data_IF_393524988294
#
_entry.id   IF_393524988294
#
_cell.length_a   1.000
_cell.length_b   1.000
_cell.length_c   1.000
_cell.angle_alpha   90.00
_cell.angle_beta   90.00
_cell.angle_gamma   90.00
#
_symmetry.space_group_name_H-M   'P 1'
#
loop_
_entity.id
_entity.type
_entity.pdbx_description
1 polymer ?
#
# COMPACT_ATOMS: atom_id res chain seq x y z
N UNK A 1 26.58 -9.91 18.31
CA UNK A 1 25.02 -9.43 18.73
C UNK A 1 25.24 -7.78 18.22
N UNK A 2 24.31 -7.36 17.52
CA UNK A 2 24.23 -6.33 16.85
C UNK A 2 23.05 -5.89 15.42
N UNK A 3 21.83 -6.53 15.37
CA UNK A 3 20.72 -6.84 14.50
C UNK A 3 19.35 -6.06 14.68
N UNK A 4 19.24 -6.11 16.27
CA UNK A 4 17.99 -5.22 16.88
C UNK A 4 17.89 -4.04 16.20
N UNK A 5 18.36 -2.96 15.73
CA UNK A 5 17.86 -1.59 15.79
C UNK A 5 17.18 -1.66 14.54
N UNK A 6 18.11 -2.29 13.32
CA UNK A 6 18.05 -2.33 11.68
C UNK A 6 16.54 -2.88 11.39
N UNK A 7 16.08 -3.94 12.11
CA UNK A 7 14.70 -4.44 12.12
C UNK A 7 13.66 -3.87 12.88
N UNK A 8 13.44 -2.89 13.45
CA UNK A 8 12.27 -2.34 14.04
C UNK A 8 12.26 -0.77 13.27
N UNK A 9 13.72 -0.48 12.60
CA UNK A 9 13.25 0.71 11.91
C UNK A 9 12.20 0.41 10.46
N UNK A 10 12.88 -1.21 10.10
CA UNK A 10 12.17 -1.72 8.87
C UNK A 10 10.62 -1.56 8.64
N UNK A 11 10.21 -2.04 10.18
CA UNK A 11 8.84 -2.35 10.41
C UNK A 11 7.71 -1.36 10.79
N UNK A 12 8.43 -0.10 11.08
CA UNK A 12 8.20 1.23 11.38
C UNK A 12 7.69 1.91 10.03
N UNK A 13 8.61 1.72 9.27
CA UNK A 13 8.02 2.39 7.70
C UNK A 13 7.24 1.71 6.81
N UNK A 14 7.09 0.02 6.77
CA UNK A 14 6.13 -0.46 6.70
C UNK A 14 4.82 -0.30 7.21
N UNK A 15 4.72 0.09 8.59
CA UNK A 15 3.54 0.34 9.17
C UNK A 15 2.97 1.54 8.75
N UNK A 16 4.00 2.76 8.47
CA UNK A 16 3.54 4.22 8.12
C UNK A 16 3.10 3.73 6.93
N UNK A 17 3.62 3.39 5.74
CA UNK A 17 2.72 3.07 4.79
C UNK A 17 1.45 2.52 4.57
N UNK A 18 0.88 1.61 5.78
CA UNK A 18 -0.37 0.57 5.57
C UNK A 18 -1.13 1.82 6.45
N UNK A 19 -0.85 2.78 7.19
CA UNK A 19 -1.48 3.66 8.07
C UNK A 19 -1.95 4.73 7.20
N UNK A 20 -0.48 5.23 6.34
CA UNK A 20 -1.46 6.56 5.05
C UNK A 20 -2.35 6.30 4.92
N UNK A 21 -2.60 4.90 3.76
CA UNK A 21 -3.33 4.20 3.21
C UNK A 21 -4.69 4.13 4.00
N UNK A 22 -4.67 3.36 5.09
CA UNK A 22 -5.63 3.02 6.21
C UNK A 22 -6.69 4.83 6.47
N UNK A 23 -5.81 5.97 6.57
CA UNK A 23 -6.50 7.39 7.27
C UNK A 23 -5.71 8.13 5.88
N UNK A 24 -5.80 7.81 4.48
CA UNK A 24 -5.81 8.49 3.54
C UNK A 24 -6.62 9.98 3.91
N UNK A 25 -7.75 9.93 4.13
CA UNK A 25 -8.60 11.33 4.39
C UNK A 25 -7.57 12.11 4.99
N UNK A 26 -7.19 11.72 6.63
CA UNK A 26 -6.57 12.44 7.24
C UNK A 26 -4.62 12.57 6.78
N UNK A 27 -4.35 12.09 5.85
CA UNK A 27 -2.79 11.74 5.26
C UNK A 27 -3.03 13.08 3.89
N UNK A 28 -3.53 13.86 3.91
CA UNK A 28 -3.66 15.05 2.58
C UNK A 28 -3.87 14.32 1.24
N UNK A 29 -4.43 12.95 1.28
CA UNK A 29 -4.97 12.30 0.09
C UNK A 29 -4.04 11.55 -0.41
N UNK A 30 -4.06 10.59 -1.85
CA UNK A 30 -3.29 9.39 -2.27
C UNK A 30 -2.26 9.94 -2.74
N UNK A 31 -1.99 11.60 -3.61
CA UNK A 31 -0.53 11.69 -3.76
C UNK A 31 0.13 11.89 -2.93
N UNK A 32 0.20 12.78 -1.52
CA UNK A 32 0.94 12.85 -0.60
C UNK A 32 1.43 11.14 -0.08
N UNK A 33 0.84 10.52 -0.14
CA UNK A 33 0.98 8.82 0.20
C UNK A 33 2.32 8.30 -1.02
N UNK A 34 1.56 8.74 -2.41
CA UNK A 34 2.76 8.50 -2.84
C UNK A 34 3.96 8.56 -3.27
N UNK A 35 4.17 10.28 -2.82
CA UNK A 35 5.31 10.70 -2.45
C UNK A 35 6.28 10.25 -1.26
N UNK A 36 5.43 9.75 0.00
CA UNK A 36 5.79 9.09 0.92
C UNK A 36 6.35 7.49 0.37
N UNK A 37 5.67 6.92 -0.21
CA UNK A 37 6.33 5.95 -0.87
C UNK A 37 7.26 5.84 -1.68
N UNK A 38 7.57 6.87 -2.61
CA UNK A 38 8.77 6.95 -3.13
C UNK A 38 9.80 7.50 -2.35
N UNK A 39 9.94 8.32 -1.38
CA UNK A 39 11.18 8.65 -0.53
C UNK A 39 11.67 7.28 0.60
N UNK A 40 10.60 6.39 0.57
CA UNK A 40 10.98 5.34 1.20
C UNK A 40 11.00 4.13 0.99
N UNK A 41 10.96 4.00 -0.87
CA UNK A 41 10.97 2.88 -1.36
C UNK A 41 11.95 1.72 -1.05
N UNK A 42 13.17 2.42 -0.87
CA UNK A 42 14.09 1.24 -0.32
C UNK A 42 14.58 1.09 1.07
N UNK A 43 13.55 1.75 1.90
CA UNK A 43 13.84 1.55 3.03
C UNK A 43 12.46 0.17 3.49
N UNK A 44 11.74 0.10 2.61
CA UNK A 44 10.76 -0.81 2.50
C UNK A 44 10.99 -2.09 2.48
N UNK A 45 10.79 -2.61 3.53
CA UNK A 45 10.83 -4.46 3.89
C UNK A 45 9.60 -5.30 3.28
N UNK A 46 10.11 -5.55 2.31
CA UNK A 46 8.77 -6.29 1.39
C UNK A 46 8.35 -7.79 2.67
N UNK A 47 8.90 -8.58 2.79
CA UNK A 47 8.82 -9.42 3.52
C UNK A 47 8.43 -9.78 4.90
N UNK A 48 8.06 -8.39 5.32
CA UNK A 48 7.44 -7.92 6.39
C UNK A 48 5.89 -7.52 6.14
N UNK A 49 5.67 -6.93 5.11
CA UNK A 49 4.69 -7.27 4.58
C UNK A 49 3.42 -7.58 5.36
N UNK A 50 3.30 -9.09 4.74
CA UNK A 50 2.24 -9.69 4.86
C UNK A 50 1.88 -9.91 6.46
N UNK A 51 2.65 -9.80 7.30
CA UNK A 51 2.56 -9.92 8.70
C UNK A 51 1.83 -8.46 9.05
N UNK A 52 2.19 -7.25 8.45
CA UNK A 52 0.98 -6.36 9.02
C UNK A 52 -0.09 -6.48 8.03
N UNK A 53 -0.18 -6.92 6.79
CA UNK A 53 -1.47 -7.32 6.39
C UNK A 53 -2.42 -8.06 7.19
N UNK A 54 -1.68 -9.07 7.84
CA UNK A 54 -2.58 -10.06 8.77
C UNK A 54 -2.64 -9.91 9.85
N UNK A 55 -2.51 -8.71 10.13
CA UNK A 55 -2.81 -7.64 11.72
C UNK A 55 -4.17 -6.76 11.61
N UNK A 56 -3.87 -6.27 10.77
CA UNK A 56 -5.44 -5.39 9.88
C UNK A 56 -6.43 -6.27 9.52
N UNK A 57 -6.16 -7.52 8.98
CA UNK A 57 -7.48 -8.54 8.25
C UNK A 57 -8.38 -7.73 7.63
N UNK A 58 -7.23 -6.69 6.80
CA UNK A 58 -8.33 -5.99 5.89
C UNK A 58 -7.99 -6.19 4.54
N UNK A 59 -8.16 -7.14 3.66
CA UNK A 59 -8.41 -7.02 2.58
C UNK A 59 -8.07 -6.25 1.34
N UNK A 60 -9.71 -4.80 1.57
CA UNK A 60 -9.43 -3.97 0.85
C UNK A 60 -8.32 -2.81 0.99
N UNK A 61 -7.66 -2.82 2.20
CA UNK A 61 -7.10 -2.20 2.43
C UNK A 61 -5.31 -2.59 1.85
N UNK A 62 -5.20 -3.85 2.07
CA UNK A 62 -4.45 -4.69 1.71
C UNK A 62 -4.11 -4.68 -0.25
N UNK A 63 -5.36 -4.62 -0.85
CA UNK A 63 -4.83 -4.24 -2.15
C UNK A 63 -4.59 -2.88 -2.47
N UNK A 64 -5.08 -1.93 -2.22
CA UNK A 64 -4.74 -0.14 -1.87
C UNK A 64 -3.42 -0.19 -1.93
N UNK A 65 -2.75 -0.41 -0.63
CA UNK A 65 -1.69 -0.57 -0.41
C UNK A 65 -0.41 -1.46 -1.60
N UNK A 66 -1.32 -2.87 -1.60
CA UNK A 66 -0.07 -3.60 -2.84
C UNK A 66 0.28 -2.50 -4.25
N UNK A 67 -1.19 -1.57 -4.63
CA UNK A 67 -1.45 -1.38 -5.96
C UNK A 67 -0.27 0.08 -5.67
N UNK A 68 -0.59 0.58 -4.44
CA UNK A 68 0.41 1.86 -4.85
C UNK A 68 1.95 1.27 -4.40
N UNK A 69 2.04 0.03 -3.93
CA UNK A 69 3.60 -0.15 -3.98
C UNK A 69 4.14 -0.29 -5.09
N UNK A 70 3.13 -1.31 -6.14
CA UNK A 70 3.49 -1.65 -7.51
C UNK A 70 3.88 -0.20 -8.42
N UNK A 71 3.15 0.80 -7.95
CA UNK A 71 3.50 2.17 -8.68
C UNK A 71 4.88 2.67 -8.28
N UNK A 72 4.94 2.60 -6.75
CA UNK A 72 5.44 3.75 -6.57
C UNK A 72 6.65 3.29 -5.52
N UNK A 73 7.11 1.72 -5.29
CA UNK A 73 7.81 0.92 -4.01
C UNK A 73 8.38 0.28 -4.56
N UNK A 74 9.10 0.58 -5.74
CA UNK A 74 10.05 -0.27 -6.26
C UNK A 74 9.72 -2.34 -6.31
N UNK A 75 8.98 -2.54 -6.55
CA UNK A 75 8.89 -3.85 -6.15
C UNK A 75 8.63 -4.72 -5.41
N UNK A 76 7.92 -3.56 -4.11
CA UNK A 76 8.25 -4.70 -2.60
C UNK A 76 6.59 -4.80 -2.82
N UNK A 77 5.64 -5.16 -3.69
CA UNK A 77 4.32 -5.69 -3.43
C UNK A 77 4.11 -6.83 -3.46
N UNK A 78 5.38 -8.01 -4.34
CA UNK A 78 4.87 -9.00 -4.51
C UNK A 78 4.21 -10.25 -3.40
N UNK A 79 5.08 -10.08 -1.92
CA UNK A 79 4.36 -10.81 -1.47
C UNK A 79 3.08 -10.64 -0.52
N UNK A 80 2.25 -9.27 -0.92
CA UNK A 80 0.94 -8.86 -0.70
C UNK A 80 0.30 -10.06 -1.51
N UNK A 81 1.01 -9.75 -2.63
CA UNK A 81 -0.07 -10.35 -3.67
C UNK A 81 -0.33 -11.94 -3.67
N UNK A 82 0.83 -12.63 -3.17
CA UNK A 82 0.58 -14.02 -2.50
C UNK A 82 -0.32 -14.00 -1.37
N UNK A 83 -0.38 -12.92 -0.63
CA UNK A 83 -1.54 -12.81 0.47
C UNK A 83 -2.75 -13.00 0.08
N UNK A 84 -3.12 -12.13 -0.92
CA UNK A 84 -4.33 -11.84 -1.17
C UNK A 84 -4.84 -13.52 -1.97
N UNK A 85 -4.11 -14.14 -2.56
CA UNK A 85 -4.24 -15.27 -3.62
C UNK A 85 -5.49 -16.26 -2.94
N UNK A 86 -5.75 -16.20 -1.61
CA UNK A 86 -5.84 -17.26 -0.80
C UNK A 86 -7.02 -16.99 -0.01
N UNK A 87 -7.63 -15.60 -0.65
CA UNK A 87 -8.59 -14.76 0.26
C UNK A 87 -9.70 -14.40 -0.89
N UNK A 88 -11.00 -14.31 0.05
CA UNK A 88 -11.57 -13.52 -1.55
C UNK A 88 -11.67 -12.27 -1.44
N UNK A 89 -11.68 -11.74 -2.61
CA UNK A 89 -11.25 -10.41 -3.12
C UNK A 89 -12.53 -10.10 -4.01
N UNK A 90 -12.68 -8.19 -3.72
CA UNK A 90 -13.72 -7.50 -3.93
C UNK A 90 -12.71 -6.61 -4.83
N UNK A 91 -13.92 -6.47 -6.18
CA UNK A 91 -13.65 -4.83 -6.55
C UNK A 91 -13.37 -3.77 -5.93
N UNK A 92 -12.42 -3.20 -4.87
CA UNK A 92 -12.74 -2.13 -4.24
C UNK A 92 -12.07 -0.30 -4.83
N UNK A 93 -13.00 0.40 -5.02
CA UNK A 93 -12.18 1.73 -5.08
C UNK A 93 -11.06 2.30 -4.62
N UNK A 94 -9.84 2.97 -5.44
CA UNK A 94 -8.61 3.07 -4.76
C UNK A 94 -8.73 4.29 -3.75
N UNK A 95 -9.56 5.32 -4.20
CA UNK A 95 -9.69 6.19 -3.39
C UNK A 95 -11.27 5.96 -3.12
N UNK A 96 -11.65 5.90 -1.58
CA UNK A 96 -13.10 5.53 -1.07
C UNK A 96 -14.01 6.53 -0.95
N UNK A 97 -13.26 7.56 -1.12
CA UNK A 97 -13.90 9.09 -0.95
C UNK A 97 -14.70 9.48 -2.43
N UNK A 98 -14.00 9.04 -3.07
CA UNK A 98 -14.61 9.25 -4.81
C UNK A 98 -15.35 8.61 -5.23
N UNK A 99 -16.20 9.07 -6.92
CA UNK A 99 -17.27 8.00 -7.34
C UNK A 99 -16.49 7.09 -7.93
N UNK A 100 -17.28 5.96 -8.57
CA UNK A 100 -16.35 4.65 -9.52
C UNK A 100 -16.06 5.75 -10.44
N UNK A 101 -14.68 4.93 -10.93
CA UNK A 101 -14.09 5.37 -12.11
C UNK A 101 -14.06 4.21 -13.21
N UNK A 102 -14.02 4.83 -14.46
CA UNK A 102 -14.45 3.74 -15.87
C UNK A 102 -12.92 1.97 -15.81
N UNK A 103 -12.17 2.56 -15.45
CA UNK A 103 -10.79 1.22 -15.43
C UNK A 103 -10.67 0.38 -13.97
N UNK A 104 -10.65 -0.67 -14.26
CA UNK A 104 -10.24 -1.66 -13.38
C UNK A 104 -8.91 -1.84 -13.54
N UNK A 105 -8.26 -2.41 -12.77
CA UNK A 105 -6.67 -3.10 -12.03
C UNK A 105 -6.95 -4.56 -11.83
N UNK A 106 -7.59 -5.26 -12.81
CA UNK A 106 -7.56 -6.90 -12.53
C UNK A 106 -6.44 -7.51 -11.48
N UNK A 107 -5.33 -7.19 -11.70
CA UNK A 107 -4.42 -7.51 -10.65
C UNK A 107 -4.26 -7.38 -9.40
N UNK A 108 -5.04 -6.54 -8.64
CA UNK A 108 -5.30 -5.76 -7.36
C UNK A 108 -7.05 -5.81 -7.29
N UNK A 109 -7.81 -6.22 -7.98
CA UNK A 109 -9.03 -5.83 -8.02
C UNK A 109 -9.76 -4.25 -7.55
N UNK A 110 -8.58 -3.21 -8.03
CA UNK A 110 -9.08 -2.30 -8.12
C UNK A 110 -9.80 -1.44 -9.04
N UNK A 111 -10.95 -0.84 -8.46
CA UNK A 111 -11.41 0.04 -9.29
C UNK A 111 -10.37 1.50 -9.45
N UNK A 112 -9.91 1.67 -10.58
CA UNK A 112 -9.05 3.08 -10.39
C UNK A 112 -9.61 3.85 -10.80
N UNK A 113 -10.44 5.04 -9.58
CA UNK A 113 -11.11 6.25 -9.74
C UNK A 113 -10.20 7.50 -8.93
N UNK A 114 -9.40 7.24 -8.88
CA UNK A 114 -8.77 8.59 -9.04
C UNK A 114 -7.06 8.45 -9.34
N UNK A 115 -6.70 10.13 -10.37
CA UNK A 115 -5.21 9.41 -10.60
C UNK A 115 -3.93 10.24 -9.59
N UNK A 116 -3.23 9.24 -9.18
CA UNK A 116 -2.21 9.69 -8.20
C UNK A 116 -1.08 9.51 -8.96
N UNK A 117 -0.15 11.06 -8.33
CA UNK A 117 0.40 11.66 -8.75
C UNK A 117 1.47 11.87 -7.62
N UNK A 118 2.48 11.44 -7.59
CA UNK A 118 3.49 12.30 -6.22
C UNK A 118 3.42 13.62 -6.54
N UNK A 119 3.34 14.31 -5.33
CA UNK A 119 3.92 15.78 -5.10
C UNK A 119 5.30 16.10 -5.95
N UNK A 120 5.10 17.14 -6.46
CA UNK A 120 6.52 17.47 -6.57
C UNK A 120 8.03 17.12 -5.73
N UNK A 121 9.20 16.68 -5.92
CA UNK A 121 10.16 16.22 -5.04
C UNK A 121 11.37 16.88 -5.43
#
# INVERSE_FOLDING_TARGET
MKNGKVSYKSKAFNQTVVDLVRYVKKSAGLSHVATVILEMKDKINAKKLPAIAEIHNDTPLVQRVGYLLEKFGGKSEQPLLRWLKNREVYLVKLNPSLKVGKKNIRKWAINLNSNVEPDEV
#
